data_IF_474125829658
#
_entry.id   IF_474125829658
#
_cell.length_a   1.000
_cell.length_b   1.000
_cell.length_c   1.000
_cell.angle_alpha   90.00
_cell.angle_beta   90.00
_cell.angle_gamma   90.00
#
_symmetry.space_group_name_H-M   'P 1'
#
loop_
_entity.id
_entity.type
_entity.pdbx_description
1 polymer ?
#
# COMPACT_ATOMS: atom_id res chain seq x y z
N UNK A 1 -9.40 16.95 -14.61
CA UNK A 1 -8.76 15.80 -14.16
C UNK A 1 -10.05 14.78 -12.73
N UNK A 2 -9.44 13.52 -12.93
CA UNK A 2 -10.10 13.00 -11.72
C UNK A 2 -9.58 12.86 -10.21
N UNK A 3 -9.81 12.85 -9.24
CA UNK A 3 -8.78 12.38 -7.99
C UNK A 3 -9.95 11.28 -7.24
N UNK A 4 -9.19 10.55 -6.74
CA UNK A 4 -9.54 9.15 -5.64
C UNK A 4 -8.68 9.56 -4.67
N UNK A 5 -10.28 9.35 -3.49
CA UNK A 5 -10.72 9.28 -2.21
C UNK A 5 -10.47 8.07 -1.53
N UNK A 6 -10.11 7.37 -0.78
CA UNK A 6 -10.68 6.29 0.16
C UNK A 6 -10.46 7.08 1.89
N UNK A 7 -11.46 6.42 2.57
CA UNK A 7 -11.99 7.01 4.05
C UNK A 7 -13.28 5.94 4.57
N UNK A 8 -13.57 6.58 5.92
CA UNK A 8 -14.96 6.50 6.54
C UNK A 8 -16.33 6.76 5.65
N UNK A 9 -16.94 6.13 5.95
CA UNK A 9 -17.92 4.62 6.86
C UNK A 9 -17.42 3.59 6.45
N UNK A 10 -16.86 3.18 5.15
CA UNK A 10 -16.28 2.17 4.35
C UNK A 10 -15.56 1.80 3.39
N UNK A 11 -15.35 0.68 2.75
CA UNK A 11 -14.24 0.43 2.39
C UNK A 11 -14.51 1.08 0.53
N UNK A 12 -15.34 2.05 0.45
CA UNK A 12 -15.19 2.42 -1.02
C UNK A 12 -14.77 3.20 -1.37
N UNK A 13 -14.74 3.55 -3.01
CA UNK A 13 -13.49 5.14 -3.04
C UNK A 13 -14.69 6.02 -4.18
N UNK A 14 -14.22 7.49 -3.42
CA UNK A 14 -14.77 8.28 -3.84
C UNK A 14 -14.06 8.80 -4.89
N UNK A 15 -14.57 8.75 -6.10
CA UNK A 15 -14.42 9.92 -7.49
C UNK A 15 -15.35 11.03 -7.13
N UNK A 16 -13.80 12.25 -7.62
CA UNK A 16 -14.03 13.63 -7.56
C UNK A 16 -13.49 14.17 -8.54
N UNK A 17 -14.29 15.45 -9.75
CA UNK A 17 -13.98 15.97 -10.52
C UNK A 17 -13.10 17.20 -10.24
N UNK A 18 -12.12 17.39 -10.33
CA UNK A 18 -11.37 18.00 -10.51
C UNK A 18 -11.47 19.76 -11.71
N UNK A 19 -11.86 20.41 -11.56
CA UNK A 19 -12.92 21.24 -12.51
C UNK A 19 -11.57 22.15 -13.42
N UNK A 20 -11.70 22.57 -14.63
CA UNK A 20 -10.95 23.40 -15.21
C UNK A 20 -10.34 24.33 -14.28
N UNK A 21 -8.76 25.16 -14.60
CA UNK A 21 -7.58 26.29 -14.05
C UNK A 21 -8.43 27.47 -13.30
N UNK A 22 -10.01 27.86 -14.03
CA UNK A 22 -10.54 28.65 -13.89
C UNK A 22 -11.52 28.57 -12.63
N UNK A 23 -11.84 27.48 -12.56
CA UNK A 23 -12.72 26.96 -10.99
C UNK A 23 -11.81 26.40 -10.04
N UNK A 24 -11.61 26.69 -8.73
CA UNK A 24 -10.74 25.79 -7.56
C UNK A 24 -12.30 24.89 -7.28
N UNK A 25 -13.16 23.93 -8.08
CA UNK A 25 -14.35 23.50 -7.62
C UNK A 25 -13.73 21.86 -7.50
N UNK A 26 -13.60 21.59 -6.59
CA UNK A 26 -13.93 19.59 -6.63
C UNK A 26 -15.54 19.62 -6.78
N UNK A 27 -15.53 18.89 -7.14
CA UNK A 27 -17.16 18.07 -7.41
C UNK A 27 -17.25 16.77 -6.88
N UNK A 28 -17.47 15.62 -5.78
CA UNK A 28 -17.99 14.49 -6.02
C UNK A 28 -18.81 14.05 -7.60
N UNK A 29 -18.71 12.55 -8.04
CA UNK A 29 -18.65 12.49 -9.54
C UNK A 29 -19.76 11.19 -9.39
N UNK A 30 -19.06 10.31 -8.21
CA UNK A 30 -19.49 8.68 -8.12
C UNK A 30 -18.65 7.99 -7.36
N UNK A 31 -18.50 6.93 -6.79
CA UNK A 31 -18.26 6.15 -5.97
C UNK A 31 -18.03 4.37 -6.49
N UNK A 32 -16.99 4.20 -6.39
CA UNK A 32 -16.48 2.63 -6.78
C UNK A 32 -17.08 1.84 -5.67
N UNK A 33 -17.88 1.69 -6.09
CA UNK A 33 -18.44 0.63 -4.89
C UNK A 33 -17.75 -0.84 -4.34
N UNK A 34 -17.35 -1.27 -2.66
CA UNK A 34 -16.87 -2.44 -3.09
C UNK A 34 -18.07 -3.56 -1.95
N UNK A 35 -17.73 -4.62 -1.68
CA UNK A 35 -18.77 -5.46 -1.50
C UNK A 35 -18.27 -5.65 0.04
N UNK A 36 -17.77 -4.74 0.47
CA UNK A 36 -18.07 -4.58 2.32
C UNK A 36 -19.11 -4.01 2.64
N UNK A 37 -19.27 -4.27 4.01
CA UNK A 37 -20.42 -3.72 4.51
C UNK A 37 -19.48 -2.44 5.53
N UNK A 38 -20.57 -1.90 6.26
CA UNK A 38 -20.25 -0.79 7.11
C UNK A 38 -19.23 -1.06 8.47
N UNK A 39 -18.30 -0.33 8.64
CA UNK A 39 -17.16 -0.83 9.71
C UNK A 39 -16.60 -1.59 9.78
N UNK A 40 -15.88 -2.21 8.52
CA UNK A 40 -14.90 -2.51 7.52
C UNK A 40 -13.54 -1.46 7.43
N UNK A 41 -12.32 -2.19 7.77
CA UNK A 41 -11.33 -1.05 7.47
C UNK A 41 -11.23 -0.38 6.28
N UNK A 42 -10.89 1.33 6.23
CA UNK A 42 -11.07 1.88 4.80
C UNK A 42 -10.16 0.93 3.92
N UNK A 43 -10.37 1.35 2.78
CA UNK A 43 -9.42 0.89 1.32
C UNK A 43 -8.05 1.62 1.35
N UNK A 44 -6.92 1.11 1.88
CA UNK A 44 -5.96 1.08 0.73
C UNK A 44 -5.68 1.64 -0.62
N UNK A 45 -5.26 2.74 -1.19
CA UNK A 45 -5.32 2.93 -2.72
C UNK A 45 -3.89 3.07 -2.73
N UNK A 46 -3.09 2.88 -4.02
CA UNK A 46 -2.30 3.30 -4.58
C UNK A 46 -2.71 3.46 -6.12
N UNK A 47 -1.24 4.28 -7.20
CA UNK A 47 -1.53 4.72 -8.04
C UNK A 47 -0.29 4.45 -8.64
N UNK A 48 -0.61 3.87 -10.28
CA UNK A 48 0.64 3.65 -11.04
C UNK A 48 1.12 4.62 -12.21
N UNK A 49 2.11 5.45 -12.02
CA UNK A 49 2.19 5.98 -13.12
C UNK A 49 2.84 5.29 -14.66
N UNK A 50 2.53 3.87 -14.48
CA UNK A 50 2.68 3.09 -15.60
C UNK A 50 1.43 2.82 -16.29
N UNK A 51 0.40 3.48 -15.41
CA UNK A 51 -0.91 2.73 -16.19
C UNK A 51 -2.06 4.13 -15.49
N UNK A 52 -1.82 5.29 -16.39
CA UNK A 52 -2.04 6.68 -16.24
C UNK A 52 -4.16 6.47 -15.21
N UNK A 53 -4.33 5.65 -15.36
CA UNK A 53 -6.19 4.91 -14.78
C UNK A 53 -6.28 4.46 -14.05
N UNK A 54 -5.27 3.31 -13.50
CA UNK A 54 -5.98 2.34 -12.83
C UNK A 54 -5.62 2.97 -11.53
N UNK A 55 -6.65 2.45 -10.09
CA UNK A 55 -6.36 2.48 -9.09
C UNK A 55 -6.03 0.95 -8.32
N UNK A 56 -4.91 0.79 -7.83
CA UNK A 56 -5.09 -0.24 -7.04
C UNK A 56 -5.78 0.14 -5.74
N UNK A 57 -6.93 -1.29 -4.99
CA UNK A 57 -7.03 -0.98 -3.54
C UNK A 57 -7.75 -2.07 -2.88
N UNK A 58 -8.12 -1.67 -1.58
CA UNK A 58 -8.82 -3.29 -0.86
C UNK A 58 -8.07 -3.14 0.76
N UNK A 59 -9.24 -3.42 1.61
CA UNK A 59 -8.98 -2.73 2.86
C UNK A 59 -8.24 -4.38 3.34
N UNK A 60 -8.48 -5.80 3.22
CA UNK A 60 -8.05 -6.86 3.40
C UNK A 60 -7.33 -7.50 2.30
N UNK A 61 -6.52 -8.57 2.69
CA UNK A 61 -6.01 -9.43 1.19
C UNK A 61 -7.09 -10.07 0.30
N UNK A 62 -8.56 -10.61 0.87
CA UNK A 62 -9.16 -11.27 0.05
C UNK A 62 -10.00 -9.78 -0.75
N UNK A 63 -10.19 -9.13 -0.81
CA UNK A 63 -10.78 -7.86 -1.52
C UNK A 63 -9.77 -7.27 -2.48
N UNK A 64 -8.65 -7.21 -2.53
CA UNK A 64 -7.59 -6.50 -3.67
C UNK A 64 -8.22 -6.92 -4.70
N UNK A 65 -8.17 -5.28 -5.24
CA UNK A 65 -8.63 -4.56 -6.77
C UNK A 65 -8.14 -4.15 -7.97
N UNK A 66 -7.99 -4.11 -9.28
CA UNK A 66 -7.44 -2.76 -9.42
C UNK A 66 -8.63 -2.86 -10.47
N UNK A 67 -9.10 -1.13 -10.42
CA UNK A 67 -10.31 -0.68 -10.97
C UNK A 67 -9.33 0.18 -11.67
N UNK A 68 -9.83 0.59 -13.39
CA UNK A 68 -9.69 1.62 -14.24
C UNK A 68 -10.97 2.59 -13.94
N UNK A 69 -10.35 3.84 -13.54
CA UNK A 69 -11.04 4.79 -12.65
C UNK A 69 -12.21 5.48 -13.40
N UNK A 70 -11.30 5.92 -14.72
CA UNK A 70 -12.63 6.63 -16.03
C UNK A 70 -13.80 5.71 -16.28
N UNK A 71 -13.58 4.20 -16.74
CA UNK A 71 -14.50 3.19 -17.16
C UNK A 71 -15.19 2.62 -16.33
N UNK A 72 -14.29 2.55 -15.02
CA UNK A 72 -15.14 1.71 -13.40
C UNK A 72 -14.80 0.24 -13.61
N UNK A 73 -14.34 0.10 -14.53
CA UNK A 73 -14.24 -1.36 -14.77
C UNK A 73 -13.30 -2.03 -13.95
N UNK A 74 -13.54 -3.11 -13.13
CA UNK A 74 -12.37 -3.50 -12.57
C UNK A 74 -11.93 -4.75 -13.41
N UNK A 75 -10.31 -4.40 -13.41
CA UNK A 75 -9.32 -4.94 -14.14
C UNK A 75 -8.41 -5.98 -13.65
N UNK A 76 -8.71 -6.48 -12.25
CA UNK A 76 -8.44 -7.22 -11.76
C UNK A 76 -9.23 -7.30 -10.21
N UNK A 77 -8.96 -8.83 -9.90
CA UNK A 77 -9.39 -8.92 -8.53
C UNK A 77 -9.10 -10.05 -8.01
N UNK A 78 -8.05 -10.47 -7.37
CA UNK A 78 -7.36 -11.06 -6.27
C UNK A 78 -8.31 -11.98 -6.11
N UNK A 79 -8.04 -13.23 -4.76
CA UNK A 79 -8.75 -14.24 -5.01
C UNK A 79 -8.10 -15.07 -3.93
N UNK A 80 -7.27 -13.94 -2.60
CA UNK A 80 -6.83 -15.16 -1.51
C UNK A 80 -7.89 -15.72 -0.63
N UNK A 81 -7.22 -16.89 0.15
CA UNK A 81 -7.93 -17.26 1.14
C UNK A 81 -8.01 -16.03 2.29
N UNK A 82 -6.63 -15.83 2.44
CA UNK A 82 -6.87 -14.90 3.89
C UNK A 82 -7.42 -13.72 3.79
N UNK A 83 -8.20 -13.27 5.19
CA UNK A 83 -8.82 -12.01 5.80
C UNK A 83 -7.79 -10.89 6.25
N UNK A 84 -6.77 -10.94 6.53
CA UNK A 84 -6.15 -10.51 6.97
C UNK A 84 -6.41 -8.75 6.51
N UNK A 85 -5.76 -8.16 7.13
CA UNK A 85 -6.21 -6.88 7.47
C UNK A 85 -4.94 -6.14 6.60
N UNK A 86 -4.94 -4.76 6.12
CA UNK A 86 -4.16 -4.55 5.20
C UNK A 86 -3.64 -2.99 5.85
N UNK A 87 -2.46 -3.03 5.60
CA UNK A 87 -1.77 -1.43 6.37
C UNK A 87 -1.33 -0.78 5.10
N UNK A 88 -0.84 -1.44 4.07
CA UNK A 88 -0.12 -0.55 2.55
C UNK A 88 -0.29 -1.56 1.52
N UNK A 89 -0.41 -0.66 0.46
CA UNK A 89 -0.40 -1.62 -0.84
C UNK A 89 0.46 -0.70 -2.01
N UNK A 90 0.78 -1.46 -3.14
CA UNK A 90 1.62 -0.31 -4.04
C UNK A 90 1.94 -0.89 -4.89
N UNK A 91 1.74 -0.79 -6.29
CA UNK A 91 2.64 -1.37 -7.51
C UNK A 91 4.16 -1.41 -7.42
N UNK A 92 5.04 -2.70 -7.57
CA UNK A 92 6.62 -2.92 -8.08
C UNK A 92 6.50 -2.66 -9.65
N UNK A 93 5.30 -2.77 -10.47
CA UNK A 93 5.46 -2.52 -11.62
C UNK A 93 4.15 -2.56 -12.40
N UNK A 94 4.27 -2.75 -13.72
CA UNK A 94 2.62 -3.06 -14.35
C UNK A 94 2.13 -4.31 -14.27
N UNK A 95 2.53 -5.22 -13.67
CA UNK A 95 2.38 -6.38 -13.40
C UNK A 95 2.50 -7.01 -11.79
N UNK A 96 2.85 -6.38 -11.62
CA UNK A 96 3.67 -7.09 -10.35
C UNK A 96 3.34 -5.83 -9.05
N UNK A 97 2.39 -6.38 -7.88
CA UNK A 97 2.22 -5.55 -6.97
C UNK A 97 2.39 -6.61 -4.87
N UNK A 98 3.09 -5.36 -4.17
CA UNK A 98 3.48 -5.62 -3.11
C UNK A 98 1.93 -5.25 -1.91
N UNK A 99 2.07 -5.83 -0.90
CA UNK A 99 0.96 -5.65 -0.35
C UNK A 99 1.92 -5.73 1.20
N UNK A 100 1.65 -4.91 2.33
CA UNK A 100 1.86 -5.09 3.94
C UNK A 100 0.40 -5.20 4.29
N UNK A 101 0.16 -6.50 5.13
CA UNK A 101 -0.62 -7.04 6.36
C UNK A 101 -0.27 -6.13 7.64
N UNK A 102 -1.14 -5.79 8.08
CA UNK A 102 -1.42 -5.03 9.31
C UNK A 102 -0.02 -5.39 10.15
N UNK A 103 -0.03 -7.04 10.37
CA UNK A 103 0.56 -7.70 11.16
C UNK A 103 2.86 -7.72 10.52
N UNK A 104 2.15 -6.59 9.58
CA UNK A 104 3.73 -6.89 8.98
C UNK A 104 3.87 -7.50 7.91
N UNK A 105 3.72 -8.68 7.52
CA UNK A 105 3.86 -9.58 6.80
C UNK A 105 3.52 -8.82 5.07
N UNK A 106 4.83 -9.35 4.49
CA UNK A 106 4.91 -8.81 3.03
C UNK A 106 3.68 -10.09 2.00
N UNK A 107 3.21 -9.56 0.87
CA UNK A 107 2.86 -10.42 0.00
C UNK A 107 3.03 -9.77 -1.44
N UNK A 108 3.32 -10.84 -2.19
CA UNK A 108 3.36 -10.38 -3.83
C UNK A 108 2.29 -10.73 -4.54
N UNK A 109 2.41 -10.35 -5.72
CA UNK A 109 1.01 -10.87 -6.58
C UNK A 109 1.35 -10.21 -7.61
N UNK A 110 1.25 -11.57 -9.11
CA UNK A 110 1.52 -11.34 -9.90
C UNK A 110 -0.37 -10.87 -10.55
N UNK A 111 -0.33 -9.87 -11.49
CA UNK A 111 -1.64 -9.01 -12.21
C UNK A 111 -2.20 -10.19 -13.04
N UNK A 112 -1.02 -10.90 -14.14
CA UNK A 112 -1.44 -11.63 -15.04
C UNK A 112 -1.99 -13.19 -14.33
N UNK A 113 -1.88 -13.33 -13.57
CA UNK A 113 -2.36 -14.66 -12.97
C UNK A 113 -3.55 -14.35 -11.70
N UNK A 114 -4.94 -13.65 -12.05
CA UNK A 114 -5.78 -13.63 -11.35
C UNK A 114 -5.77 -14.97 -10.43
N UNK A 115 -6.06 -15.19 -9.05
CA UNK A 115 -6.16 -16.37 -8.46
C UNK A 115 -4.71 -17.75 -8.80
N UNK A 116 -3.81 -16.98 -8.87
CA UNK A 116 -2.39 -17.53 -8.23
C UNK A 116 -1.85 -17.42 -7.16
N UNK A 117 -1.25 -18.60 -6.83
CA UNK A 117 -0.69 -18.08 -5.42
C UNK A 117 0.18 -16.95 -5.32
N UNK A 118 -0.50 -16.65 -3.73
CA UNK A 118 0.63 -15.17 -3.14
C UNK A 118 1.70 -16.21 -2.58
N UNK A 119 2.94 -14.85 -3.02
CA UNK A 119 4.31 -15.21 -2.25
C UNK A 119 3.90 -14.34 -1.00
N UNK A 120 3.78 -14.78 -0.06
CA UNK A 120 3.89 -14.57 1.30
C UNK A 120 5.01 -14.77 2.19
N UNK A 121 6.09 -13.67 2.26
CA UNK A 121 7.24 -13.88 3.38
C UNK A 121 6.71 -13.60 4.53
N UNK A 122 7.72 -14.57 5.54
CA UNK A 122 7.45 -14.50 6.91
C UNK A 122 7.53 -13.05 7.28
N UNK A 123 6.68 -12.84 8.42
CA UNK A 123 6.33 -11.27 8.93
C UNK A 123 7.55 -11.63 10.18
N UNK A 124 7.99 -9.92 9.91
CA UNK A 124 9.05 -9.66 10.96
C UNK A 124 8.72 -10.36 12.05
N UNK A 125 10.28 -10.55 12.92
CA UNK A 125 10.10 -11.22 14.73
C UNK A 125 8.97 -9.87 15.13
N UNK A 126 7.66 -9.83 15.25
CA UNK A 126 7.02 -8.71 15.77
C UNK A 126 6.55 -9.28 17.30
N UNK A 127 6.55 -8.32 17.75
CA UNK A 127 5.53 -8.90 19.30
C UNK A 127 4.44 -8.82 19.10
N UNK A 128 3.46 -9.48 19.75
CA UNK A 128 2.42 -9.77 19.36
C UNK A 128 1.38 -8.20 19.44
N UNK A 129 0.80 -7.66 18.53
CA UNK A 129 -0.29 -6.55 18.26
C UNK A 129 0.31 -5.25 18.15
N UNK A 130 1.71 -5.21 17.13
CA UNK A 130 2.40 -4.14 17.12
C UNK A 130 1.88 -4.29 15.41
N UNK A 131 1.49 -2.58 14.72
CA UNK A 131 0.85 -2.68 13.49
C UNK A 131 1.91 -1.89 12.94
N UNK A 132 1.97 -2.39 11.58
CA UNK A 132 3.16 -2.59 10.15
C UNK A 132 2.54 -1.31 9.22
N UNK A 133 3.14 -0.44 9.04
CA UNK A 133 3.28 0.20 7.67
C UNK A 133 4.53 -0.52 6.29
N UNK A 134 4.17 0.16 5.20
CA UNK A 134 5.65 -0.30 4.35
C UNK A 134 5.53 1.63 3.62
N UNK A 135 6.96 1.29 3.43
CA UNK A 135 7.45 2.42 1.99
C UNK A 135 8.31 1.79 0.96
N UNK A 136 7.92 1.66 -0.49
CA UNK A 136 8.88 1.16 -1.34
C UNK A 136 9.47 2.43 -1.57
N UNK A 137 10.66 2.05 -1.72
CA UNK A 137 12.17 2.60 -2.23
C UNK A 137 12.26 2.92 -4.01
N UNK A 138 12.94 4.21 -4.53
CA UNK A 138 12.19 4.24 -5.74
C UNK A 138 13.97 3.37 -6.25
N UNK A 139 13.82 3.12 -7.14
CA UNK A 139 15.42 2.14 -7.86
C UNK A 139 16.43 3.80 -7.84
N UNK A 140 16.94 4.11 -7.93
CA UNK A 140 18.32 5.15 -7.98
C UNK A 140 18.42 5.02 -9.80
N UNK A 141 17.98 6.09 -10.53
CA UNK A 141 18.55 5.97 -11.74
C UNK A 141 20.04 5.71 -12.17
N UNK A 142 20.42 4.52 -13.25
CA UNK A 142 21.89 4.23 -13.08
C UNK A 142 22.30 3.21 -12.33
N UNK A 143 21.78 2.80 -10.93
CA UNK A 143 22.01 1.45 -10.18
C UNK A 143 22.29 0.50 -11.01
N UNK A 144 23.32 -0.42 -11.47
CA UNK A 144 23.51 -1.65 -11.64
C UNK A 144 22.75 -2.70 -10.47
N UNK A 145 22.72 -2.42 -9.56
CA UNK A 145 21.67 -3.04 -8.55
C UNK A 145 20.28 -2.89 -8.89
N UNK A 146 19.87 -4.78 -8.92
CA UNK A 146 18.30 -4.74 -9.41
C UNK A 146 17.79 -4.41 -8.19
N UNK A 147 18.16 -4.28 -6.42
CA UNK A 147 17.37 -4.49 -5.46
C UNK A 147 16.26 -3.47 -5.68
N UNK A 148 14.68 -3.75 -4.93
CA UNK A 148 13.93 -2.87 -4.91
C UNK A 148 13.72 -2.99 -3.46
N UNK A 149 14.64 -1.72 -2.87
CA UNK A 149 14.30 -1.83 -0.95
C UNK A 149 13.19 -1.23 -0.94
N UNK A 150 12.64 -2.47 0.40
CA UNK A 150 11.18 -2.37 0.95
C UNK A 150 11.77 -1.17 2.46
N UNK A 151 11.12 -0.48 3.08
CA UNK A 151 11.00 -0.11 4.68
C UNK A 151 10.12 -0.22 4.89
N UNK A 152 10.06 -1.23 6.34
CA UNK A 152 8.58 -2.13 7.45
C UNK A 152 9.12 -1.12 8.21
N UNK A 153 8.00 -0.70 8.86
CA UNK A 153 7.92 0.58 10.07
C UNK A 153 6.58 -0.47 11.37
N UNK A 154 7.18 -0.58 12.23
CA UNK A 154 6.21 -1.20 13.51
C UNK A 154 6.05 0.02 14.27
N UNK A 155 4.73 -0.36 15.09
CA UNK A 155 4.69 0.84 15.84
C UNK A 155 5.10 0.90 17.21
N UNK A 156 6.11 -0.35 17.67
CA UNK A 156 7.13 -0.21 18.27
C UNK A 156 8.86 -0.21 17.79
N UNK A 157 8.50 0.73 16.74
CA UNK A 157 10.07 1.47 16.31
C UNK A 157 10.58 0.44 15.90
N UNK A 158 10.47 -0.74 15.40
CA UNK A 158 11.32 -1.86 14.71
C UNK A 158 11.08 -1.65 12.95
N UNK A 159 12.26 -1.03 12.07
CA UNK A 159 12.34 -0.24 11.22
C UNK A 159 13.01 -1.60 9.95
N UNK A 160 13.03 -2.96 9.54
CA UNK A 160 13.55 -3.67 8.81
C UNK A 160 13.59 -2.95 7.48
N UNK A 161 14.59 -3.27 6.36
CA UNK A 161 14.62 -2.98 5.64
C UNK A 161 14.97 -4.22 4.70
N UNK A 162 13.99 -4.21 3.88
CA UNK A 162 14.09 -5.79 2.48
C UNK A 162 14.21 -5.72 1.37
N UNK A 163 14.71 -6.23 0.41
CA UNK A 163 14.93 -6.35 -0.88
C UNK A 163 13.08 -6.50 -1.37
N UNK A 164 12.38 -6.24 -2.19
CA UNK A 164 10.82 -6.29 -2.29
C UNK A 164 10.69 -7.83 -3.18
N UNK A 165 12.07 -8.32 -3.75
CA UNK A 165 11.87 -9.82 -4.47
C UNK A 165 12.97 -10.63 -3.73
N UNK A 166 13.04 -10.00 -2.43
CA UNK A 166 13.89 -10.98 -1.00
C UNK A 166 13.33 -11.08 -0.06
N UNK A 167 11.44 -10.38 0.35
CA UNK A 167 11.17 -10.11 1.55
C UNK A 167 11.54 -10.55 2.40
N UNK A 168 11.60 -12.12 2.51
CA UNK A 168 12.21 -13.37 3.71
C UNK A 168 13.60 -12.99 4.06
N UNK A 169 14.25 -11.75 3.87
CA UNK A 169 15.89 -11.42 4.45
C UNK A 169 15.72 -10.13 4.35
N UNK A 170 16.21 -9.47 5.61
CA UNK A 170 16.38 -8.39 5.65
C UNK A 170 18.00 -7.69 5.25
N UNK A 171 17.92 -6.97 4.35
CA UNK A 171 18.79 -5.86 3.76
C UNK A 171 19.77 -5.07 5.67
N UNK A 172 19.35 -4.68 5.60
CA UNK A 172 19.42 -4.16 7.24
C UNK A 172 18.06 -4.13 8.26
N UNK A 173 18.54 -4.04 9.43
CA UNK A 173 17.24 -3.08 10.37
C UNK A 173 17.92 -2.40 11.57
N UNK A 174 16.70 -1.28 12.04
CA UNK A 174 17.53 -0.14 12.72
C UNK A 174 16.46 -0.55 13.77
N UNK A 175 15.97 0.05 14.78
CA UNK A 175 15.16 0.60 16.23
C UNK A 175 14.60 1.69 16.42
N UNK A 176 13.88 2.52 16.11
CA UNK A 176 13.42 3.85 16.60
C UNK A 176 13.48 3.55 18.27
N UNK A 177 13.75 4.86 18.80
CA UNK A 177 13.37 5.17 19.94
C UNK A 177 11.67 5.63 19.90
N UNK A 178 10.75 4.83 19.94
CA UNK A 178 9.43 5.38 20.13
C UNK A 178 8.99 5.63 21.92
N UNK A 179 8.67 6.84 22.37
CA UNK A 179 8.32 7.32 23.54
C UNK A 179 6.94 6.56 24.11
N UNK A 180 6.37 6.30 23.15
CA UNK A 180 4.79 5.81 23.60
C UNK A 180 3.97 4.36 22.59
N UNK A 181 4.29 2.99 22.67
CA UNK A 181 3.89 2.78 21.99
C UNK A 181 2.57 2.09 21.60
N UNK A 182 1.53 2.97 22.34
CA UNK A 182 0.05 2.33 22.41
C UNK A 182 -0.58 3.95 21.82
N UNK A 183 0.09 4.73 20.86
CA UNK A 183 -0.53 5.56 19.84
C UNK A 183 -1.25 4.57 18.87
N UNK A 184 -2.30 4.88 18.36
CA UNK A 184 -3.62 4.03 17.49
C UNK A 184 -2.25 4.18 15.90
N UNK A 185 -2.30 3.13 15.49
CA UNK A 185 -1.33 2.87 14.20
C UNK A 185 -2.03 3.36 13.17
N UNK A 186 -2.97 4.13 13.06
CA UNK A 186 -3.58 5.06 11.92
C UNK A 186 -2.59 6.55 11.54
N UNK A 187 -1.94 6.82 12.84
CA UNK A 187 -0.55 7.89 11.94
C UNK A 187 0.98 7.65 11.85
N UNK A 188 1.10 6.13 11.92
CA UNK A 188 1.95 5.65 11.41
C UNK A 188 2.69 5.70 9.80
N UNK A 189 2.87 6.13 9.69
CA UNK A 189 3.87 6.86 8.35
C UNK A 189 5.56 6.40 8.27
N UNK A 190 6.07 6.05 6.89
CA UNK A 190 7.53 5.50 6.90
C UNK A 190 7.31 5.85 5.09
N UNK A 191 8.08 6.53 4.66
CA UNK A 191 8.27 7.52 3.26
C UNK A 191 9.75 7.22 3.13
N UNK A 192 10.03 7.43 1.61
CA UNK A 192 11.69 7.22 1.27
C UNK A 192 11.62 9.10 0.87
N UNK A 193 13.04 9.60 1.23
CA UNK A 193 12.78 11.36 0.77
C UNK A 193 12.78 11.29 -0.36
N UNK A 194 12.01 11.45 -1.57
CA UNK A 194 11.93 12.19 -2.70
C UNK A 194 13.47 12.68 -3.64
N UNK A 195 14.28 13.49 -2.49
CA UNK A 195 15.50 14.31 -3.32
C UNK A 195 16.61 13.98 -2.66
N UNK A 196 16.83 12.87 -1.67
CA UNK A 196 17.82 12.50 -0.77
C UNK A 196 17.99 10.98 -0.61
N UNK A 197 18.59 10.71 -1.62
CA UNK A 197 18.79 9.19 -1.94
C UNK A 197 19.13 8.53 -0.74
N UNK A 198 18.86 6.93 -0.20
CA UNK A 198 18.78 6.38 0.82
C UNK A 198 18.33 7.15 2.17
N UNK A 199 17.85 8.28 2.05
CA UNK A 199 17.02 9.03 3.48
C UNK A 199 15.48 8.40 3.33
N UNK A 200 15.29 7.77 4.58
CA UNK A 200 13.90 7.46 4.96
C UNK A 200 13.04 8.69 6.72
N UNK A 201 11.97 9.06 5.43
CA UNK A 201 11.13 9.73 6.76
C UNK A 201 10.12 8.96 7.67
N UNK A 202 10.45 9.34 8.53
CA UNK A 202 9.05 8.43 9.97
C UNK A 202 8.08 9.44 10.61
N UNK A 203 7.30 9.37 10.75
CA UNK A 203 6.53 9.97 11.37
C UNK A 203 5.20 9.24 12.24
N UNK A 204 4.87 9.26 13.22
CA UNK A 204 3.78 8.09 13.91
C UNK A 204 3.12 9.52 15.37
#
# INVERSE_FOLDING_TARGET
SLLVTSGPPDSSLQLWHVSAEDSDVIKPVSAIVTEDGTGQPWAKIATSSAKASWVLHGSRLNNIQITEVESRKNVYRAAPSSSEELSCLTFLDCSTLLLCCSTGQLCLADTRQPGGPWEAAPAPPAQQGQHWCMALGHRALGSASSCQPVALLSSGGHLPLTDARQPSQALASLRCRVPCAAAGAEFLCVSWAPALEGCLAVSG
#
